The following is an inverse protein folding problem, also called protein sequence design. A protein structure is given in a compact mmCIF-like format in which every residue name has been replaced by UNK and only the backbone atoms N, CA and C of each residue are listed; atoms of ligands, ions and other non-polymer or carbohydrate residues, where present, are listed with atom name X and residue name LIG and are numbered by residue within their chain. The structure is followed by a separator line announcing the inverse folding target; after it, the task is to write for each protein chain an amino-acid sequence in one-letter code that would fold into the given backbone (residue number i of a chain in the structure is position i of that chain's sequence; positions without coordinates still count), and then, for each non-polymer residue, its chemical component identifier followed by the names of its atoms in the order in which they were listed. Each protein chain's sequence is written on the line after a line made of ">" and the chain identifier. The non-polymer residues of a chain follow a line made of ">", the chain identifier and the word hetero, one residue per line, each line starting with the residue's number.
data_IF_332382588234
#
_entry.id   IF_332382588234
#
_cell.length_a   1.000
_cell.length_b   1.000
_cell.length_c   1.000
_cell.angle_alpha   90.00
_cell.angle_beta   90.00
_cell.angle_gamma   90.00
#
_symmetry.space_group_name_H-M   'P 1'
#
loop_
_entity.id
_entity.type
_entity.pdbx_description
1 polymer ?
#
# COMPACT_ATOMS: atom_id res chain seq x y z
N UNK A 1 -10.85 11.51 5.40
CA UNK A 1 -11.02 12.21 3.78
C UNK A 1 -13.06 12.40 3.94
N UNK A 2 -13.49 11.14 4.20
CA UNK A 2 -15.02 11.81 3.86
C UNK A 2 -15.49 12.96 4.48
N UNK A 3 -14.91 13.94 5.18
CA UNK A 3 -15.60 15.00 6.28
C UNK A 3 -15.11 16.47 5.63
N UNK A 4 -14.20 16.11 4.25
CA UNK A 4 -13.02 17.00 3.63
C UNK A 4 -14.23 17.75 3.34
N UNK A 5 -14.69 18.70 2.68
CA UNK A 5 -15.63 19.69 1.86
C UNK A 5 -15.11 19.54 0.64
N UNK A 6 -14.20 19.34 0.16
CA UNK A 6 -13.51 19.95 -1.39
C UNK A 6 -12.88 18.15 -1.63
N UNK A 7 -13.06 17.33 -1.21
CA UNK A 7 -13.28 15.72 -1.23
C UNK A 7 -14.41 14.96 -1.18
N UNK A 8 -14.83 14.45 -2.59
CA UNK A 8 -15.36 13.15 -3.23
C UNK A 8 -15.11 11.69 -2.86
N UNK A 9 -15.50 11.24 -1.77
CA UNK A 9 -15.12 9.83 -2.01
C UNK A 9 -16.30 9.08 -1.97
N UNK A 10 -15.85 7.85 -2.86
CA UNK A 10 -16.77 7.23 -3.00
C UNK A 10 -15.98 5.31 -3.27
N UNK A 11 -16.53 4.58 -2.90
CA UNK A 11 -16.33 2.82 -2.94
C UNK A 11 -16.59 2.53 -4.59
N UNK A 12 -15.61 1.64 -4.78
CA UNK A 12 -16.07 1.18 -6.32
C UNK A 12 -15.57 -0.20 -6.22
N UNK A 13 -16.85 -0.90 -6.47
CA UNK A 13 -16.71 -2.54 -6.39
C UNK A 13 -16.88 -3.33 -7.94
N UNK A 14 -17.44 -2.52 -8.86
CA UNK A 14 -17.56 -2.92 -10.53
C UNK A 14 -16.13 -1.40 -11.21
N UNK A 15 -16.35 -1.97 -12.28
CA UNK A 15 -15.53 -1.58 -13.40
C UNK A 15 -16.25 -0.35 -13.79
N UNK A 16 -17.07 -0.30 -14.14
CA UNK A 16 -18.30 0.97 -14.75
C UNK A 16 -18.32 1.93 -13.62
N UNK A 17 -18.21 2.02 -12.32
CA UNK A 17 -18.38 2.87 -11.31
C UNK A 17 -17.29 3.66 -11.06
N UNK A 18 -15.92 2.94 -11.72
CA UNK A 18 -14.17 3.37 -11.44
C UNK A 18 -14.50 5.00 -12.12
N UNK A 19 -14.60 5.39 -13.10
CA UNK A 19 -15.18 6.62 -13.87
C UNK A 19 -13.75 6.94 -13.89
N UNK A 20 -13.76 8.50 -14.11
CA UNK A 20 -11.75 9.11 -14.09
C UNK A 20 -11.68 9.82 -12.32
N UNK A 21 -11.43 9.09 -12.06
CA UNK A 21 -11.11 9.52 -10.36
C UNK A 21 -9.65 10.92 -10.51
N UNK A 22 -9.78 11.54 -9.75
CA UNK A 22 -8.85 12.31 -9.05
C UNK A 22 -6.98 11.96 -9.14
N UNK A 23 -7.54 10.44 -7.88
CA UNK A 23 -6.67 9.75 -6.52
C UNK A 23 -7.19 8.36 -7.07
N UNK A 24 -6.64 7.08 -6.74
CA UNK A 24 -7.29 6.04 -6.68
C UNK A 24 -6.44 5.43 -5.73
N UNK A 25 -7.20 5.10 -4.34
CA UNK A 25 -6.61 4.61 -2.76
C UNK A 25 -6.95 2.89 -3.10
N UNK A 26 -6.02 2.10 -2.87
CA UNK A 26 -5.61 0.62 -2.40
C UNK A 26 -5.91 0.65 -1.03
N UNK A 27 -7.00 0.33 0.20
CA UNK A 27 -6.94 0.33 1.64
C UNK A 27 -6.51 -1.15 2.06
N UNK A 28 -6.40 -0.93 2.79
CA UNK A 28 -6.33 -2.22 4.25
C UNK A 28 -7.27 -3.09 3.46
N UNK A 29 -6.28 -4.25 3.61
CA UNK A 29 -6.79 -5.90 3.47
C UNK A 29 -7.11 -7.01 4.34
N UNK A 30 -7.75 -7.26 4.69
CA UNK A 30 -8.00 -8.55 5.97
C UNK A 30 -7.41 -9.88 5.39
N UNK A 31 -7.66 -9.87 3.94
CA UNK A 31 -6.51 -10.75 3.06
C UNK A 31 -6.34 -10.34 1.90
N UNK A 32 -5.30 -10.03 1.86
CA UNK A 32 -4.63 -9.18 0.55
C UNK A 32 -4.57 -10.07 -0.71
N UNK A 33 -4.48 -11.41 -0.43
CA UNK A 33 -4.00 -12.09 -1.51
C UNK A 33 -5.80 -12.74 -2.31
N UNK A 34 -6.87 -12.71 -1.50
CA UNK A 34 -7.87 -12.95 -2.49
C UNK A 34 -8.67 -11.53 -3.06
N UNK A 35 -8.43 -10.24 -1.92
CA UNK A 35 -8.82 -9.31 -2.40
C UNK A 35 -7.57 -8.91 -3.76
N UNK A 36 -6.80 -9.14 -3.88
CA UNK A 36 -5.93 -9.16 -5.18
C UNK A 36 -6.69 -9.43 -6.34
N UNK A 37 -6.65 -10.70 -6.13
CA UNK A 37 -7.28 -12.14 -7.23
C UNK A 37 -8.79 -11.47 -7.34
N UNK A 38 -9.63 -10.62 -6.94
CA UNK A 38 -11.01 -10.22 -6.59
C UNK A 38 -10.71 -9.17 -7.75
N UNK A 39 -9.47 -7.79 -7.04
CA UNK A 39 -9.43 -7.11 -8.69
C UNK A 39 -9.33 -7.59 -9.96
N UNK A 40 -8.68 -8.49 -9.73
CA UNK A 40 -8.12 -9.11 -10.91
C UNK A 40 -9.67 -9.75 -12.22
N UNK A 41 -9.90 -10.64 -11.06
CA UNK A 41 -11.44 -11.23 -11.75
C UNK A 41 -12.35 -10.70 -12.24
N UNK A 42 -12.63 -9.21 -11.52
CA UNK A 42 -13.60 -8.22 -11.50
C UNK A 42 -13.20 -7.14 -13.03
N UNK A 43 -12.32 -7.47 -13.25
CA UNK A 43 -11.53 -6.34 -14.54
C UNK A 43 -10.76 -4.95 -13.69
N UNK A 44 -11.40 -4.78 -12.20
CA UNK A 44 -10.61 -3.42 -11.61
C UNK A 44 -9.36 -3.66 -11.90
N UNK A 45 -8.30 -4.30 -11.36
CA UNK A 45 -6.70 -4.02 -11.81
C UNK A 45 -6.47 -3.80 -13.17
N UNK A 46 -6.85 -4.21 -14.37
CA UNK A 46 -7.02 -3.49 -15.59
C UNK A 46 -7.48 -2.36 -15.72
N UNK A 47 -8.60 -1.81 -15.34
CA UNK A 47 -9.15 -0.41 -15.31
C UNK A 47 -8.38 0.53 -14.27
N UNK A 48 -8.07 0.02 -13.30
CA UNK A 48 -6.78 1.12 -12.72
C UNK A 48 -5.21 0.88 -13.36
N UNK A 49 -4.62 -0.18 -14.05
CA UNK A 49 -3.84 0.01 -14.47
C UNK A 49 -3.62 0.88 -15.74
N UNK A 50 -5.01 0.82 -16.64
CA UNK A 50 -5.09 1.75 -17.26
C UNK A 50 -5.45 3.86 -16.63
N UNK A 51 -5.67 3.54 -15.94
CA UNK A 51 -6.12 5.07 -14.66
C UNK A 51 -4.56 5.69 -14.35
N UNK A 52 -3.90 4.52 -14.06
CA UNK A 52 -2.54 5.39 -14.04
C UNK A 52 -1.81 5.43 -14.81
N UNK A 53 -1.69 4.34 -15.92
CA UNK A 53 -1.05 4.84 -17.24
C UNK A 53 -1.34 6.52 -17.95
N UNK A 54 -2.68 6.64 -17.66
CA UNK A 54 -3.13 7.70 -17.96
C UNK A 54 -2.79 9.05 -17.15
N UNK A 55 -2.00 9.17 -16.19
CA UNK A 55 -1.74 9.54 -15.04
C UNK A 55 -2.61 10.25 -13.77
N UNK A 56 -3.87 8.96 -13.39
CA UNK A 56 -4.12 8.87 -12.73
C UNK A 56 -3.23 8.79 -10.94
N UNK A 57 -2.81 9.55 -10.07
CA UNK A 57 -2.01 8.80 -9.36
C UNK A 57 -2.86 7.50 -8.02
N UNK A 58 -1.88 6.42 -7.88
CA UNK A 58 -2.94 5.27 -6.48
C UNK A 58 -1.92 5.25 -5.29
N UNK A 59 -2.43 5.26 -4.84
CA UNK A 59 -1.98 5.30 -2.75
C UNK A 59 -2.23 3.55 -2.57
N UNK A 60 -1.15 2.86 -2.22
CA UNK A 60 -1.72 1.88 -1.33
C UNK A 60 -1.33 1.87 0.15
N UNK A 61 -2.50 1.19 1.15
CA UNK A 61 -2.09 1.26 2.27
C UNK A 61 -2.11 -0.46 2.90
N UNK A 62 -1.36 -0.70 3.54
CA UNK A 62 -1.33 -1.62 4.18
C UNK A 62 -1.62 -2.78 3.10
N UNK A 63 -2.23 -3.41 3.22
CA UNK A 63 -2.53 -4.66 1.91
C UNK A 63 -3.05 -4.29 0.76
N UNK A 64 -3.37 -2.90 0.21
CA UNK A 64 -3.22 -2.62 -0.63
C UNK A 64 -2.19 -2.19 -1.29
N UNK A 65 -1.07 -1.72 -0.36
CA UNK A 65 0.68 -1.02 -0.60
C UNK A 65 1.52 -2.45 -1.59
N UNK A 66 1.02 -3.46 -0.44
CA UNK A 66 1.53 -5.28 -0.89
C UNK A 66 0.86 -5.45 -2.25
N UNK A 67 -0.47 -5.20 -2.39
CA UNK A 67 -0.81 -5.80 -3.89
C UNK A 67 0.25 -5.13 -4.70
N UNK A 68 0.54 -4.03 -5.02
CA UNK A 68 1.63 -2.97 -5.68
C UNK A 68 2.47 -3.55 -6.31
N UNK A 69 3.29 -4.15 -5.22
CA UNK A 69 4.23 -5.16 -5.61
C UNK A 69 4.40 -6.52 -7.09
N UNK A 70 5.49 -6.78 -7.24
CA UNK A 70 5.55 -7.42 -7.87
C UNK A 70 5.08 -8.91 -7.97
N UNK A 71 5.10 -9.47 -6.02
CA UNK A 71 4.75 -10.89 -5.83
C UNK A 71 3.77 -10.44 -4.61
N UNK A 72 3.25 -11.27 -4.13
CA UNK A 72 3.02 -11.36 -2.67
C UNK A 72 3.21 -13.57 -2.68
N UNK A 73 3.96 -13.60 -1.92
CA UNK A 73 4.41 -14.75 -1.28
C UNK A 73 3.46 -15.65 0.08
N UNK A 74 2.81 -16.68 -0.10
CA UNK A 74 2.48 -17.05 0.99
C UNK A 74 2.65 -18.62 1.30
N UNK A 75 4.41 -18.65 1.86
CA UNK A 75 4.73 -20.48 1.82
C UNK A 75 3.96 -20.54 2.68
N UNK A 76 3.42 -20.62 4.06
CA UNK A 76 3.25 -20.96 5.01
C UNK A 76 1.21 -21.03 4.73
N UNK A 77 1.01 -20.72 3.73
CA UNK A 77 -0.76 -20.56 3.61
C UNK A 77 -1.09 -19.85 4.75
N UNK A 78 -0.82 -18.88 5.15
CA UNK A 78 -1.18 -17.85 6.55
C UNK A 78 -2.62 -17.08 5.98
N UNK A 79 -2.29 -16.88 4.89
CA UNK A 79 -3.74 -15.69 3.90
C UNK A 79 -4.21 -16.60 3.03
N UNK A 80 -3.63 -17.62 2.62
CA UNK A 80 -4.30 -17.75 1.57
C UNK A 80 -3.58 -19.76 1.07
N UNK A 81 -4.78 -20.43 -0.19
CA UNK A 81 -4.15 -21.38 -0.22
C UNK A 81 -3.10 -21.47 -1.62
N UNK A 82 -2.58 -20.43 -1.90
CA UNK A 82 -1.56 -20.10 -3.23
C UNK A 82 0.22 -19.61 -2.39
N UNK A 83 0.86 -20.73 -3.00
CA UNK A 83 2.48 -20.29 -2.26
C UNK A 83 2.67 -18.70 -2.85
N UNK A 84 2.28 -18.52 -4.18
CA UNK A 84 2.91 -17.11 -4.54
C UNK A 84 1.59 -16.31 -5.57
N UNK A 85 1.55 -15.17 -5.42
CA UNK A 85 0.48 -14.91 -6.55
C UNK A 85 1.32 -13.45 -7.32
N UNK A 86 1.09 -12.93 -8.44
CA UNK A 86 1.61 -12.54 -9.05
C UNK A 86 0.69 -10.75 -8.82
N UNK A 87 1.73 -9.70 -8.20
CA UNK A 87 1.04 -8.40 -8.23
C UNK A 87 0.39 -7.55 -9.14
N UNK A 88 0.27 -6.35 -8.76
CA UNK A 88 -0.18 -5.14 -9.98
C UNK A 88 1.16 -5.14 -10.46
N UNK A 89 2.43 -4.61 -9.95
CA UNK A 89 3.76 -4.43 -10.46
C UNK A 89 3.78 -3.07 -11.05
N UNK A 90 3.28 -2.24 -10.16
CA UNK A 90 3.62 -0.91 -10.15
C UNK A 90 4.89 -0.69 -9.52
N UNK A 91 5.01 -1.69 -8.37
CA UNK A 91 6.30 -1.02 -7.37
C UNK A 91 7.71 -2.36 -7.22
N UNK A 92 8.60 -1.80 -7.57
CA UNK A 92 9.77 -2.91 -7.85
C UNK A 92 10.18 -3.78 -6.31
N UNK A 93 8.52 -4.16 -5.62
CA UNK A 93 9.11 -5.23 -4.29
C UNK A 93 8.00 -6.26 -4.42
N UNK A 94 8.56 -7.34 -3.24
CA UNK A 94 7.69 -8.29 -3.37
C UNK A 94 7.81 -8.46 -1.75
N UNK A 95 6.16 -9.02 -1.50
CA UNK A 95 5.82 -9.13 0.05
C UNK A 95 5.67 -10.62 0.47
N UNK A 96 6.19 -11.48 1.30
CA UNK A 96 6.61 -12.45 2.04
C UNK A 96 5.58 -12.51 3.37
N UNK A 97 4.18 -13.41 3.55
CA UNK A 97 3.82 -13.50 4.43
C UNK A 97 4.39 -14.22 5.58
N UNK A 98 4.40 -14.15 7.06
CA UNK A 98 4.99 -14.91 7.85
C UNK A 98 3.89 -15.74 8.91
N UNK A 99 4.14 -16.56 10.05
CA UNK A 99 3.43 -16.89 10.90
C UNK A 99 3.19 -15.97 11.79
N UNK A 100 3.65 -14.96 11.85
CA UNK A 100 4.17 -13.91 13.34
C UNK A 100 3.32 -12.76 12.66
N UNK A 101 2.79 -12.08 13.47
CA UNK A 101 1.79 -10.73 13.24
C UNK A 101 2.86 -9.76 14.22
N UNK A 102 3.39 -9.02 13.21
CA UNK A 102 3.88 -7.53 13.68
C UNK A 102 2.83 -6.92 14.18
N UNK A 103 3.08 -6.29 15.71
CA UNK A 103 1.60 -5.19 16.13
C UNK A 103 3.06 -4.28 17.12
N UNK A 104 3.38 -3.11 16.65
CA UNK A 104 3.94 -1.87 17.14
C UNK A 104 3.47 -0.96 17.22
N UNK A 105 3.26 0.03 18.16
CA UNK A 105 3.55 1.89 18.08
C UNK A 105 4.40 1.74 18.13
N UNK A 106 4.55 2.89 16.61
CA UNK A 106 5.45 3.51 15.84
C UNK A 106 5.59 4.97 16.32
N UNK A 107 6.55 5.79 15.87
CA UNK A 107 6.94 7.24 16.21
C UNK A 107 7.65 7.48 14.50
N UNK A 108 7.03 8.69 13.85
CA UNK A 108 7.91 8.19 12.45
C UNK A 108 7.92 9.92 12.35
N UNK A 109 9.17 10.15 11.30
CA UNK A 109 8.78 11.41 10.67
C UNK A 109 8.36 11.25 9.20
N UNK A 110 7.70 12.26 8.20
CA UNK A 110 7.36 12.16 6.78
C UNK A 110 8.41 13.32 6.79
N UNK A 111 9.54 12.67 5.15
CA UNK A 111 10.17 13.81 4.64
C UNK A 111 9.53 14.50 3.58
N UNK A 112 10.40 15.68 3.04
CA UNK A 112 9.85 16.66 2.39
C UNK A 112 9.46 16.42 0.75
N UNK A 113 8.42 16.08 0.58
CA UNK A 113 8.23 15.96 -0.92
C UNK A 113 6.78 16.74 -1.49
N UNK A 114 6.75 16.14 -2.72
CA UNK A 114 5.91 17.07 -3.28
C UNK A 114 4.50 15.57 -4.05
N UNK A 115 3.25 16.09 -3.76
CA UNK A 115 2.75 14.96 -4.41
C UNK A 115 1.11 15.89 -4.48
N UNK A 116 0.51 15.83 -5.72
CA UNK A 116 -0.53 16.35 -6.46
C UNK A 116 -0.82 18.14 -6.17
N UNK A 117 1.09 18.10 -6.42
CA UNK A 117 1.01 20.10 -6.29
C UNK A 117 1.62 20.41 -5.11
N UNK A 118 1.14 19.50 -4.28
CA UNK A 118 1.34 20.30 -2.97
C UNK A 118 2.71 19.94 -2.05
N UNK A 119 3.31 20.46 -1.70
CA UNK A 119 4.72 20.06 -0.17
C UNK A 119 4.14 19.47 0.84
N UNK A 120 4.37 18.16 0.79
CA UNK A 120 4.01 17.61 2.21
C UNK A 120 5.21 17.02 3.06
N UNK A 121 5.02 17.51 4.17
CA UNK A 121 5.61 17.16 5.19
C UNK A 121 5.23 17.07 6.52
N UNK A 122 5.90 16.13 7.41
CA UNK A 122 5.34 16.30 9.11
C UNK A 122 6.77 15.30 9.94
N UNK A 123 6.39 15.77 11.14
CA UNK A 123 7.59 15.52 12.17
C UNK A 123 6.46 15.15 13.73
N UNK A 124 7.17 13.81 14.11
CA UNK A 124 6.54 13.17 15.30
C UNK A 124 4.74 12.63 15.07
N UNK A 125 5.03 12.17 13.83
CA UNK A 125 3.93 11.31 13.54
C UNK A 125 3.86 10.36 14.59
N UNK A 126 3.00 9.58 15.14
CA UNK A 126 2.35 8.10 16.01
C UNK A 126 1.48 7.73 15.43
N UNK A 127 1.28 6.41 15.31
CA UNK A 127 0.74 5.41 14.44
C UNK A 127 1.08 4.02 15.15
N UNK A 128 0.79 3.15 14.75
CA UNK A 128 0.98 1.58 14.67
C UNK A 128 1.22 0.81 13.57
N UNK A 129 2.17 0.09 13.65
CA UNK A 129 2.10 -1.09 12.89
C UNK A 129 1.92 -2.30 12.66
N UNK A 130 0.91 -2.57 12.02
CA UNK A 130 0.62 -3.92 11.88
C UNK A 130 0.34 -5.01 10.66
N UNK A 131 0.81 -5.98 11.20
CA UNK A 131 1.16 -6.64 9.26
C UNK A 131 2.05 -7.81 9.83
N UNK A 132 1.41 -8.44 8.73
CA UNK A 132 1.72 -9.89 8.73
C UNK A 132 3.14 -10.12 7.49
N UNK A 133 2.79 -9.80 6.58
CA UNK A 133 4.51 -9.76 6.15
C UNK A 133 5.51 -8.85 5.97
N UNK A 134 6.28 -8.97 5.25
CA UNK A 134 7.79 -8.30 5.08
C UNK A 134 7.56 -8.07 3.74
N UNK A 135 8.08 -6.52 3.29
CA UNK A 135 8.21 -6.31 2.03
C UNK A 135 9.53 -5.95 1.89
N UNK A 136 10.15 -6.55 0.75
CA UNK A 136 11.40 -5.93 0.45
C UNK A 136 10.93 -5.91 -1.13
N UNK A 137 12.43 -4.49 -1.69
CA UNK A 137 12.88 -4.09 -2.89
C UNK A 137 13.63 -5.23 -3.27
N UNK A 138 12.95 -5.31 -4.75
CA UNK A 138 13.83 -6.29 -5.52
C UNK A 138 14.68 -5.72 -6.56
N UNK A 139 14.66 -4.48 -6.63
CA UNK A 139 15.05 -2.99 -7.30
C UNK A 139 15.82 -2.16 -6.40
N UNK A 140 16.55 -1.43 -7.19
CA UNK A 140 17.12 0.12 -6.42
C UNK A 140 15.69 1.01 -6.06
N UNK A 141 15.66 1.42 -5.04
CA UNK A 141 14.46 2.25 -4.51
C UNK A 141 14.88 3.17 -3.23
N UNK A 142 15.00 4.54 -4.50
CA UNK A 142 15.50 5.67 -3.62
C UNK A 142 14.66 6.55 -3.07
N UNK A 143 13.37 6.29 -3.05
CA UNK A 143 12.48 7.06 -1.97
C UNK A 143 11.98 6.45 -1.12
N UNK A 144 11.66 7.06 0.34
CA UNK A 144 10.68 6.69 1.12
C UNK A 144 10.57 7.44 1.91
N UNK A 145 8.91 7.81 1.84
CA UNK A 145 8.34 9.30 2.42
C UNK A 145 8.50 9.15 3.67
N UNK A 146 8.53 8.50 4.66
CA UNK A 146 8.60 8.12 6.18
C UNK A 146 9.83 7.44 6.40
N UNK A 147 10.64 7.86 7.73
CA UNK A 147 11.15 7.38 8.80
C UNK A 147 10.57 7.15 10.07
N UNK A 148 10.78 5.44 10.25
CA UNK A 148 10.50 5.32 12.07
C UNK A 148 11.76 5.43 12.28
N UNK A 149 11.16 6.32 13.50
CA UNK A 149 12.16 7.10 14.52
C UNK A 149 12.11 6.36 15.96
N UNK A 150 10.94 5.56 16.26
CA UNK A 150 10.60 4.87 17.17
C UNK A 150 9.85 3.61 17.23
N UNK A 151 9.82 2.76 17.39
CA UNK A 151 9.15 1.04 17.35
C UNK A 151 9.50 0.36 18.87
N UNK A 152 7.80 0.50 19.33
CA UNK A 152 7.95 0.17 21.08
C UNK A 152 8.45 0.50 22.34
N UNK A 153 8.75 1.67 22.22
CA UNK A 153 9.44 2.58 22.71
C UNK A 153 11.00 2.57 22.78
N UNK A 154 11.49 1.90 21.66
CA UNK A 154 13.01 2.06 21.38
C UNK A 154 13.21 2.87 20.38
N UNK A 155 14.20 3.56 20.32
CA UNK A 155 14.92 4.47 19.01
C UNK A 155 15.40 3.94 18.05
N UNK A 156 14.95 3.88 16.86
CA UNK A 156 15.43 3.37 15.75
C UNK A 156 15.38 4.19 14.09
N UNK A 157 15.72 3.61 13.25
CA UNK A 157 15.44 4.47 12.36
C UNK A 157 15.78 3.54 11.34
N UNK A 158 14.47 3.13 10.72
CA UNK A 158 13.70 2.40 9.45
C UNK A 158 13.09 3.12 8.51
N UNK A 159 13.66 3.10 7.43
CA UNK A 159 12.90 3.93 6.36
C UNK A 159 11.61 3.05 5.69
N UNK A 160 10.32 3.59 5.28
CA UNK A 160 9.20 3.05 5.22
C UNK A 160 8.31 3.86 4.18
N UNK A 161 7.99 2.56 2.93
CA UNK A 161 7.13 3.34 2.27
C UNK A 161 7.63 3.26 0.86
N UNK A 162 7.04 3.80 -0.11
CA UNK A 162 7.95 3.85 -1.55
C UNK A 162 6.50 5.07 -2.30
#
# INVERSE_FOLDING_TARGET
>A
MAGESDVSLYYVTDVNSLGSPDLIMLPGSKNTTEDLLYLRDSGLEAAIQKAVTSGTPLIGICGGYQMLGREIRDPHHTESQYDRVKGMGFLEMATEFSTEKLTSQVEANCHSWSFLGADISAAGLKGYEIHMGETFFVGADDFHPLTITRRAGKACQVQEGT
#
